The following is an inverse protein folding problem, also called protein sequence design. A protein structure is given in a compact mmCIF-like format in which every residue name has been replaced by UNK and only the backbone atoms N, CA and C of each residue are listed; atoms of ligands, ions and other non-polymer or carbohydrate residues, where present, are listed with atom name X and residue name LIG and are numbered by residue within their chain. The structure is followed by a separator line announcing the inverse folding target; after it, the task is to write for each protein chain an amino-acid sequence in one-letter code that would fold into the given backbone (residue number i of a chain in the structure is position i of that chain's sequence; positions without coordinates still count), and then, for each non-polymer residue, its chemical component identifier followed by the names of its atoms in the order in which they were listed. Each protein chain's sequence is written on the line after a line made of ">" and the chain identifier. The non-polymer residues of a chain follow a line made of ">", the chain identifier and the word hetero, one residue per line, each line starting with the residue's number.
data_IF_743818131574
#
_entry.id   IF_743818131574
#
_cell.length_a   1.000
_cell.length_b   1.000
_cell.length_c   1.000
_cell.angle_alpha   90.00
_cell.angle_beta   90.00
_cell.angle_gamma   90.00
#
_symmetry.space_group_name_H-M   'P 1'
#
loop_
_entity.id
_entity.type
_entity.pdbx_description
1 polymer ?
#
# COMPACT_ATOMS: atom_id res chain seq x y z
N UNK A 1 50.21 89.34 79.00
CA UNK A 1 50.96 88.59 77.98
C UNK A 1 49.86 87.60 77.87
N UNK A 2 49.00 87.02 77.30
CA UNK A 2 48.83 86.90 76.07
C UNK A 2 49.44 85.49 75.87
N UNK A 3 48.96 84.54 74.71
CA UNK A 3 47.85 84.74 74.04
C UNK A 3 47.42 82.71 74.38
N UNK A 4 45.96 82.37 73.76
CA UNK A 4 45.98 81.49 73.13
C UNK A 4 45.79 79.63 73.69
N UNK A 5 44.83 79.20 74.15
CA UNK A 5 43.21 78.88 73.79
C UNK A 5 43.44 77.85 72.86
N UNK A 6 42.14 77.18 72.86
CA UNK A 6 41.77 75.52 72.94
C UNK A 6 41.96 75.19 70.67
N UNK A 7 42.05 73.83 71.17
CA UNK A 7 41.40 72.91 69.70
C UNK A 7 42.80 72.74 69.14
N UNK A 8 42.97 71.75 68.48
CA UNK A 8 42.20 70.68 67.65
C UNK A 8 43.03 69.24 67.91
N UNK A 9 41.72 67.82 67.88
CA UNK A 9 41.76 67.31 67.23
C UNK A 9 42.39 65.59 67.28
N UNK A 10 42.11 65.02 68.42
CA UNK A 10 42.13 63.83 67.69
C UNK A 10 41.42 62.59 67.02
N UNK A 11 41.82 63.14 65.89
CA UNK A 11 41.39 62.49 64.92
C UNK A 11 42.18 61.81 63.36
N UNK A 12 43.08 60.57 64.47
CA UNK A 12 43.33 59.18 64.17
C UNK A 12 42.53 58.23 64.50
N UNK A 13 42.00 57.64 63.06
CA UNK A 13 41.54 56.45 63.09
C UNK A 13 39.65 56.67 62.90
N UNK A 14 39.60 57.14 61.77
CA UNK A 14 37.94 57.21 61.36
C UNK A 14 37.38 56.86 59.94
N UNK A 15 38.22 56.46 59.25
CA UNK A 15 38.77 56.23 57.98
C UNK A 15 39.03 54.64 57.48
N UNK A 16 38.80 53.60 58.09
CA UNK A 16 38.94 52.40 57.51
C UNK A 16 37.73 51.76 57.14
N UNK A 17 36.56 52.19 57.98
CA UNK A 17 35.41 51.32 58.74
C UNK A 17 34.08 51.35 57.44
N UNK A 18 34.06 52.56 56.35
CA UNK A 18 33.12 52.80 55.22
C UNK A 18 33.76 51.79 54.23
N UNK A 19 34.52 51.17 54.17
CA UNK A 19 35.08 50.44 52.79
C UNK A 19 34.47 48.51 53.25
N UNK A 20 34.79 48.12 54.25
CA UNK A 20 34.21 47.33 55.54
C UNK A 20 32.62 47.12 54.48
N UNK A 21 32.11 48.05 55.27
CA UNK A 21 30.59 47.95 55.52
C UNK A 21 30.02 47.74 53.90
N UNK A 22 30.50 48.81 53.01
CA UNK A 22 30.31 48.61 51.61
C UNK A 22 30.73 46.93 51.02
N UNK A 23 32.02 46.61 50.88
CA UNK A 23 32.09 44.76 50.54
C UNK A 23 31.32 44.09 51.16
N UNK A 24 31.03 44.35 52.52
CA UNK A 24 29.56 43.49 53.36
C UNK A 24 28.31 43.45 52.67
N UNK A 25 27.91 44.82 52.15
CA UNK A 25 26.90 44.55 51.45
C UNK A 25 26.64 44.25 49.83
N UNK A 26 27.78 44.47 49.34
CA UNK A 26 27.95 43.95 48.02
C UNK A 26 27.91 42.23 47.65
N UNK A 27 28.79 41.69 49.20
CA UNK A 27 28.87 40.19 49.63
C UNK A 27 27.37 39.59 49.63
N UNK A 28 26.59 40.31 50.60
CA UNK A 28 25.34 40.00 50.58
C UNK A 28 24.55 40.27 49.62
N UNK A 29 24.64 41.18 48.41
CA UNK A 29 23.59 41.27 47.48
C UNK A 29 24.38 40.57 46.42
N UNK A 30 25.70 39.89 46.23
CA UNK A 30 25.50 39.21 45.30
C UNK A 30 25.07 37.42 45.84
N UNK A 31 25.10 37.50 47.38
CA UNK A 31 24.53 36.21 47.78
C UNK A 31 23.19 36.21 47.58
N UNK A 32 22.25 37.01 47.56
CA UNK A 32 20.98 36.98 47.67
C UNK A 32 20.61 36.73 46.13
N UNK A 33 21.64 37.29 45.09
CA UNK A 33 21.37 37.03 43.57
C UNK A 33 21.87 35.47 43.49
N UNK A 34 22.70 34.91 44.09
CA UNK A 34 23.25 33.20 44.03
C UNK A 34 22.08 32.64 44.08
N UNK A 35 21.47 33.43 45.46
CA UNK A 35 19.94 32.01 46.46
C UNK A 35 18.82 32.55 44.96
N UNK A 36 18.95 33.68 44.72
CA UNK A 36 17.46 33.60 43.60
C UNK A 36 17.85 32.86 42.17
N UNK A 37 18.73 32.84 41.67
CA UNK A 37 19.17 32.41 40.68
C UNK A 37 18.96 30.67 40.67
N UNK A 38 19.50 30.07 41.97
CA UNK A 38 19.47 28.83 42.62
C UNK A 38 17.95 28.19 42.56
N UNK A 39 17.18 29.28 43.23
CA UNK A 39 15.45 29.20 43.21
C UNK A 39 15.26 29.17 41.52
N UNK A 40 15.68 29.87 40.69
CA UNK A 40 14.71 29.70 39.50
C UNK A 40 15.30 28.65 38.73
N UNK A 41 16.76 28.02 38.78
CA UNK A 41 17.51 26.58 38.31
C UNK A 41 16.05 25.71 38.66
N UNK A 42 16.14 25.64 40.06
CA UNK A 42 15.15 24.51 40.45
C UNK A 42 13.82 24.40 40.27
N UNK A 43 13.33 25.79 40.12
CA UNK A 43 11.90 25.64 39.55
C UNK A 43 11.93 25.20 37.72
N UNK A 44 13.21 26.01 37.19
CA UNK A 44 13.15 25.82 35.95
C UNK A 44 13.44 23.55 35.31
N UNK A 45 14.51 23.73 36.81
CA UNK A 45 14.15 21.97 36.81
C UNK A 45 12.81 21.25 36.95
N UNK A 46 12.16 21.51 37.83
CA UNK A 46 10.92 21.03 37.94
C UNK A 46 9.84 21.25 36.90
N UNK A 47 9.77 22.10 36.43
CA UNK A 47 9.25 22.53 34.86
C UNK A 47 9.79 21.56 33.90
N UNK A 48 11.19 21.39 33.61
CA UNK A 48 11.97 20.48 32.62
C UNK A 48 11.33 18.89 33.03
N UNK A 49 11.28 18.75 34.25
CA UNK A 49 11.18 17.31 34.66
C UNK A 49 9.68 16.72 33.94
N UNK A 50 8.70 17.89 34.56
CA UNK A 50 7.18 17.68 34.21
C UNK A 50 6.74 17.64 32.80
N UNK A 51 7.37 18.67 31.92
CA UNK A 51 7.34 18.62 30.64
C UNK A 51 8.19 17.43 29.70
N UNK A 52 8.88 17.27 30.56
CA UNK A 52 9.74 15.61 29.82
C UNK A 52 8.68 14.66 29.58
N UNK A 53 8.52 14.32 31.08
CA UNK A 53 7.46 13.07 31.74
C UNK A 53 6.36 13.21 30.72
N UNK A 54 5.09 14.57 30.63
CA UNK A 54 4.12 14.98 30.19
C UNK A 54 4.56 14.18 28.41
N UNK A 55 5.29 14.76 28.07
CA UNK A 55 6.04 13.96 26.18
C UNK A 55 6.13 13.04 26.30
N UNK A 56 6.15 12.84 27.23
CA UNK A 56 6.88 10.83 26.95
C UNK A 56 5.74 10.12 27.33
N UNK A 57 5.14 10.01 28.54
CA UNK A 57 4.23 9.62 28.38
C UNK A 57 2.88 9.85 27.54
N UNK A 58 2.90 11.11 26.64
CA UNK A 58 1.64 11.42 26.10
C UNK A 58 2.21 10.86 24.56
N UNK A 59 3.61 10.88 24.33
CA UNK A 59 4.22 9.45 23.16
C UNK A 59 4.05 8.51 22.79
N UNK A 60 4.46 7.74 24.13
CA UNK A 60 4.42 6.23 24.60
C UNK A 60 2.90 5.64 24.06
N UNK A 61 2.30 6.69 25.08
CA UNK A 61 0.55 6.55 25.02
C UNK A 61 0.00 6.04 23.36
N UNK A 62 0.21 7.28 22.81
CA UNK A 62 0.13 7.46 21.41
C UNK A 62 0.69 6.48 20.12
N UNK A 63 1.98 6.22 20.85
CA UNK A 63 2.79 4.77 20.03
C UNK A 63 2.24 3.83 20.24
N UNK A 64 1.44 3.01 21.27
CA UNK A 64 1.27 1.65 21.73
C UNK A 64 -0.25 2.04 21.11
N UNK A 65 -0.99 3.13 21.44
CA UNK A 65 -2.19 3.22 20.53
C UNK A 65 -2.53 2.73 19.42
N UNK A 66 -1.05 3.18 18.60
CA UNK A 66 -1.06 3.08 16.82
C UNK A 66 -0.45 1.57 16.41
N UNK A 67 0.14 0.79 17.64
CA UNK A 67 0.71 -0.59 17.45
C UNK A 67 -0.62 -1.38 17.38
N UNK A 68 -1.46 -0.55 18.45
CA UNK A 68 -2.65 -1.76 18.45
C UNK A 68 -3.77 -1.96 17.56
N UNK A 69 -3.92 -0.73 16.48
CA UNK A 69 -4.20 0.08 15.70
C UNK A 69 -3.73 -0.74 14.98
N UNK A 70 -2.91 -0.85 14.13
CA UNK A 70 -1.85 -1.77 13.25
C UNK A 70 -2.27 -2.96 12.94
N UNK A 71 -2.03 -3.53 14.02
CA UNK A 71 -2.49 -5.31 14.73
C UNK A 71 -3.88 -5.50 14.55
N UNK A 72 -4.95 -4.36 14.79
CA UNK A 72 -6.35 -4.30 14.66
C UNK A 72 -6.39 -5.03 12.55
N UNK A 73 -6.04 -3.61 12.38
CA UNK A 73 -5.94 -3.71 11.03
C UNK A 73 -5.28 -4.95 9.99
N UNK A 74 -4.19 -5.51 10.96
CA UNK A 74 -3.39 -6.84 9.86
C UNK A 74 -4.50 -7.80 10.27
N UNK A 75 -5.16 -7.82 11.17
CA UNK A 75 -6.36 -8.96 11.18
C UNK A 75 -7.25 -8.78 10.41
N UNK A 76 -8.58 -7.67 9.94
CA UNK A 76 -9.03 -7.19 8.87
C UNK A 76 -8.79 -7.37 7.89
N UNK A 77 -7.35 -7.39 7.37
CA UNK A 77 -6.86 -7.80 5.96
C UNK A 77 -6.59 -9.00 5.80
N UNK A 78 -6.13 -9.81 6.84
CA UNK A 78 -6.31 -11.49 6.69
C UNK A 78 -7.56 -11.82 6.45
N UNK A 79 -8.13 -11.38 7.11
CA UNK A 79 -10.25 -11.94 6.64
C UNK A 79 -10.45 -11.37 5.25
N UNK A 80 -10.28 -10.24 4.82
CA UNK A 80 -10.71 -9.45 3.62
C UNK A 80 -10.03 -10.29 2.64
N UNK A 81 -8.47 -10.90 2.77
CA UNK A 81 -8.16 -12.27 2.08
C UNK A 81 -8.72 -13.46 1.82
N UNK A 82 -8.85 -14.20 3.54
CA UNK A 82 -10.04 -14.91 3.23
C UNK A 82 -11.35 -15.10 2.49
N UNK A 83 -11.72 -13.62 2.02
CA UNK A 83 -13.21 -13.70 1.52
C UNK A 83 -12.59 -13.67 -0.22
N UNK A 84 -11.81 -12.39 -0.50
CA UNK A 84 -11.47 -12.46 -1.68
C UNK A 84 -10.82 -14.11 -1.93
N UNK A 85 -10.02 -15.16 -1.04
CA UNK A 85 -9.67 -16.69 -1.60
C UNK A 85 -11.27 -17.31 -2.17
N UNK A 86 -11.94 -16.94 -1.16
CA UNK A 86 -13.85 -17.68 -0.60
C UNK A 86 -13.95 -17.31 -2.26
N UNK A 87 -14.43 -15.85 -2.70
CA UNK A 87 -15.16 -15.49 -3.81
C UNK A 87 -14.33 -16.13 -5.05
N UNK A 88 -12.96 -15.66 -4.58
CA UNK A 88 -12.53 -16.53 -6.21
C UNK A 88 -12.11 -18.10 -6.53
N UNK A 89 -12.70 -18.67 -5.27
CA UNK A 89 -12.77 -20.35 -5.17
C UNK A 89 -14.29 -20.34 -6.30
N UNK A 90 -15.33 -19.32 -5.47
CA UNK A 90 -16.78 -19.55 -6.02
C UNK A 90 -16.77 -19.27 -7.30
N UNK A 91 -16.60 -17.98 -7.61
CA UNK A 91 -16.40 -17.83 -9.17
C UNK A 91 -16.16 -19.23 -9.86
N UNK A 92 -14.61 -19.57 -9.54
CA UNK A 92 -14.26 -20.72 -10.16
C UNK A 92 -15.04 -22.10 -9.85
N UNK A 93 -15.76 -22.13 -8.96
CA UNK A 93 -16.08 -23.43 -9.54
C UNK A 93 -17.80 -23.05 -10.15
N UNK A 94 -18.24 -21.86 -9.99
CA UNK A 94 -19.71 -21.43 -11.18
C UNK A 94 -19.10 -21.48 -12.48
N UNK A 95 -17.88 -20.82 -13.05
CA UNK A 95 -17.03 -21.51 -13.99
C UNK A 95 -17.06 -22.75 -14.86
N UNK A 96 -16.55 -23.70 -13.61
CA UNK A 96 -16.15 -24.91 -13.84
C UNK A 96 -18.18 -25.61 -14.40
N UNK A 97 -18.51 -25.41 -13.01
CA UNK A 97 -19.84 -25.53 -13.16
C UNK A 97 -20.71 -25.64 -14.71
N UNK A 98 -20.93 -24.48 -15.39
CA UNK A 98 -21.20 -23.96 -16.54
C UNK A 98 -20.38 -24.36 -17.59
N UNK A 99 -19.31 -24.75 -17.22
CA UNK A 99 -18.36 -25.29 -18.93
C UNK A 99 -19.03 -26.65 -18.82
N UNK A 100 -19.43 -27.67 -17.71
CA UNK A 100 -19.62 -28.59 -17.45
C UNK A 100 -21.22 -28.94 -18.08
N UNK A 101 -21.87 -28.10 -17.92
CA UNK A 101 -23.51 -28.23 -18.12
C UNK A 101 -23.49 -27.70 -19.40
N UNK A 102 -22.48 -26.78 -20.38
CA UNK A 102 -22.67 -26.51 -21.80
C UNK A 102 -21.93 -27.66 -22.33
N UNK A 103 -20.66 -28.55 -22.21
CA UNK A 103 -20.26 -29.61 -22.75
C UNK A 103 -21.15 -30.83 -22.49
N UNK A 104 -22.08 -30.56 -21.42
CA UNK A 104 -23.14 -31.62 -21.43
C UNK A 104 -24.54 -31.63 -22.49
N UNK A 105 -24.69 -30.54 -22.31
CA UNK A 105 -25.75 -30.22 -23.48
C UNK A 105 -25.11 -29.93 -25.07
N UNK A 106 -24.17 -30.19 -25.25
CA UNK A 106 -23.45 -30.23 -26.74
C UNK A 106 -23.37 -31.78 -26.56
N UNK A 107 -22.78 -32.38 -25.93
CA UNK A 107 -23.00 -33.85 -25.86
C UNK A 107 -24.37 -34.68 -26.21
N UNK A 108 -25.08 -34.49 -25.89
CA UNK A 108 -26.76 -34.49 -25.81
C UNK A 108 -26.98 -34.23 -27.14
N UNK A 109 -27.09 -32.84 -27.43
CA UNK A 109 -27.23 -32.65 -29.06
C UNK A 109 -26.39 -32.99 -29.78
N UNK A 110 -25.19 -33.62 -29.94
CA UNK A 110 -24.47 -34.15 -30.67
C UNK A 110 -24.29 -35.41 -30.81
N UNK A 111 -25.09 -36.36 -29.92
CA UNK A 111 -25.69 -37.77 -29.84
C UNK A 111 -27.19 -37.78 -30.44
N UNK A 112 -28.16 -36.68 -30.40
CA UNK A 112 -29.04 -36.57 -30.80
C UNK A 112 -28.56 -36.62 -32.40
N UNK A 113 -27.72 -35.63 -33.16
CA UNK A 113 -27.73 -35.38 -34.65
C UNK A 113 -26.95 -35.91 -34.89
N UNK A 114 -25.47 -36.72 -34.20
CA UNK A 114 -24.87 -37.70 -34.94
C UNK A 114 -25.82 -39.26 -35.08
N UNK A 115 -26.77 -39.16 -34.65
CA UNK A 115 -28.26 -40.53 -35.21
C UNK A 115 -28.21 -40.12 -36.92
N UNK A 116 -27.47 -39.42 -37.48
CA UNK A 116 -27.29 -39.76 -39.27
C UNK A 116 -26.02 -39.27 -39.02
N UNK A 117 -25.90 -40.93 -40.07
CA UNK A 117 -24.29 -41.12 -40.62
C UNK A 117 -23.81 -40.42 -41.68
N UNK A 118 -22.58 -39.18 -41.73
CA UNK A 118 -22.46 -39.10 -43.00
C UNK A 118 -20.64 -39.23 -42.56
N UNK A 119 -20.20 -39.70 -43.79
CA UNK A 119 -18.84 -40.05 -43.75
C UNK A 119 -17.47 -38.93 -43.42
N UNK A 120 -16.74 -38.77 -43.19
CA UNK A 120 -15.81 -38.01 -42.83
C UNK A 120 -15.29 -37.26 -44.15
N UNK A 121 -15.60 -36.17 -44.17
CA UNK A 121 -15.42 -35.10 -45.38
C UNK A 121 -13.49 -34.93 -44.91
N UNK A 122 -12.85 -33.69 -46.01
CA UNK A 122 -11.64 -33.50 -45.87
C UNK A 122 -11.56 -32.44 -45.08
N UNK A 123 -10.75 -31.99 -44.06
CA UNK A 123 -10.97 -30.88 -43.38
C UNK A 123 -10.74 -29.88 -44.11
N UNK A 124 -11.47 -28.92 -43.65
CA UNK A 124 -11.75 -27.37 -44.44
C UNK A 124 -10.84 -27.33 -43.98
N UNK A 125 -9.86 -25.75 -45.00
CA UNK A 125 -8.52 -25.46 -45.04
C UNK A 125 -8.67 -24.26 -43.96
N UNK A 126 -10.09 -23.90 -42.97
CA UNK A 126 -10.64 -23.09 -42.52
C UNK A 126 -10.39 -24.14 -41.19
N UNK A 127 -10.84 -25.35 -40.94
CA UNK A 127 -10.64 -25.96 -39.79
C UNK A 127 -8.85 -26.53 -39.52
N UNK A 128 -7.80 -26.45 -40.53
CA UNK A 128 -6.62 -26.81 -40.09
C UNK A 128 -6.56 -25.02 -39.92
N UNK A 129 -6.83 -23.99 -40.29
CA UNK A 129 -6.04 -22.83 -39.59
C UNK A 129 -6.92 -22.61 -38.33
N UNK A 130 -7.72 -23.23 -37.84
CA UNK A 130 -8.53 -22.97 -36.31
C UNK A 130 -7.39 -23.68 -35.37
N UNK A 131 -7.21 -24.98 -35.83
CA UNK A 131 -6.34 -25.62 -35.23
C UNK A 131 -4.72 -24.89 -35.04
N UNK A 132 -4.24 -24.45 -36.06
CA UNK A 132 -2.98 -23.86 -36.23
C UNK A 132 -3.10 -22.32 -34.79
N UNK A 133 -3.81 -21.87 -35.30
CA UNK A 133 -4.39 -20.96 -34.24
C UNK A 133 -4.44 -20.90 -32.92
N UNK A 134 -5.21 -22.10 -33.14
CA UNK A 134 -4.99 -22.63 -31.28
C UNK A 134 -4.27 -23.31 -30.96
N UNK A 135 -2.80 -24.03 -31.51
CA UNK A 135 -1.55 -24.65 -30.77
C UNK A 135 -1.01 -23.31 -30.64
N UNK A 136 -0.81 -22.42 -31.56
CA UNK A 136 0.37 -21.13 -31.60
C UNK A 136 -0.22 -20.20 -30.01
N UNK A 137 -1.43 -19.92 -29.85
CA UNK A 137 -2.04 -19.26 -28.63
C UNK A 137 -1.64 -19.78 -27.34
N UNK A 138 -1.80 -21.79 -26.95
CA UNK A 138 -1.58 -22.34 -25.83
C UNK A 138 0.22 -22.14 -26.15
N UNK A 139 1.19 -21.86 -26.85
CA UNK A 139 2.53 -22.10 -26.62
C UNK A 139 2.53 -20.44 -25.87
N UNK A 140 1.78 -19.31 -27.04
CA UNK A 140 2.35 -18.14 -26.30
C UNK A 140 2.01 -18.22 -25.04
N UNK A 141 0.69 -18.34 -24.42
CA UNK A 141 -0.13 -18.23 -23.06
C UNK A 141 0.79 -18.92 -22.01
N UNK A 142 1.53 -20.09 -22.60
CA UNK A 142 2.63 -21.21 -21.81
C UNK A 142 3.94 -19.59 -21.43
N UNK A 143 4.28 -19.51 -22.53
CA UNK A 143 5.70 -18.27 -22.71
C UNK A 143 5.21 -17.35 -22.17
N UNK A 144 4.35 -16.85 -21.47
CA UNK A 144 3.11 -15.37 -20.89
C UNK A 144 3.23 -14.03 -21.51
N UNK A 145 3.43 -14.57 -22.88
CA UNK A 145 3.85 -13.93 -24.30
C UNK A 145 1.95 -12.94 -24.81
N UNK A 146 1.17 -12.77 -23.56
CA UNK A 146 0.49 -11.93 -23.58
C UNK A 146 0.08 -11.44 -24.82
N UNK A 147 0.67 -10.07 -25.09
CA UNK A 147 0.63 -9.21 -25.76
C UNK A 147 0.76 -9.48 -27.41
N UNK A 148 1.44 -10.68 -27.91
CA UNK A 148 1.79 -11.58 -28.80
C UNK A 148 0.37 -12.04 -29.19
N UNK A 149 -0.06 -12.63 -27.98
CA UNK A 149 -1.07 -13.81 -27.82
C UNK A 149 -2.23 -12.96 -28.43
N UNK A 150 -2.76 -11.44 -28.11
CA UNK A 150 -3.77 -10.28 -28.35
C UNK A 150 -3.08 -10.08 -29.64
N UNK A 151 -2.61 -9.87 -30.28
CA UNK A 151 -1.62 -9.54 -32.03
C UNK A 151 -2.13 -10.29 -32.71
N UNK A 152 -2.01 -11.81 -32.28
CA UNK A 152 -2.21 -12.81 -33.28
C UNK A 152 -3.74 -13.07 -32.76
N UNK A 153 -4.74 -12.64 -32.43
CA UNK A 153 -6.11 -12.58 -32.18
C UNK A 153 -6.60 -11.48 -33.10
N UNK A 154 -6.28 -10.45 -33.06
CA UNK A 154 -6.81 -9.23 -33.66
C UNK A 154 -6.45 -9.44 -35.24
N UNK A 155 -5.29 -10.02 -35.42
CA UNK A 155 -4.96 -9.92 -36.72
C UNK A 155 -6.48 -11.17 -37.66
N UNK A 156 -6.27 -11.86 -37.07
CA UNK A 156 -6.83 -12.99 -37.57
C UNK A 156 -8.80 -12.95 -37.28
N UNK A 157 -9.50 -12.15 -36.32
CA UNK A 157 -10.53 -11.58 -36.02
C UNK A 157 -10.76 -11.25 -37.33
N UNK A 158 -9.55 -9.81 -37.75
CA UNK A 158 -9.91 -8.80 -38.59
C UNK A 158 -10.14 -9.73 -40.29
N UNK A 159 -9.44 -10.42 -40.49
CA UNK A 159 -9.05 -11.73 -41.46
C UNK A 159 -10.68 -12.61 -42.02
N UNK A 160 -10.78 -13.03 -40.50
CA UNK A 160 -12.21 -13.63 -40.64
C UNK A 160 -13.58 -12.43 -40.56
N UNK A 161 -13.45 -11.30 -40.18
CA UNK A 161 -14.34 -10.64 -40.73
C UNK A 161 -14.26 -10.41 -42.11
N UNK A 162 -13.09 -10.17 -43.15
CA UNK A 162 -12.76 -10.26 -44.29
C UNK A 162 -13.84 -11.23 -44.99
N UNK A 163 -13.31 -12.31 -44.56
CA UNK A 163 -14.14 -13.57 -45.26
C UNK A 163 -15.17 -13.80 -45.14
N UNK A 164 -16.18 -12.93 -44.19
CA UNK A 164 -17.43 -13.31 -43.21
C UNK A 164 -18.41 -12.27 -45.49
N UNK A 165 -17.52 -11.73 -45.58
CA UNK A 165 -18.10 -10.68 -46.44
C UNK A 165 -18.28 -11.45 -48.31
N UNK A 166 -17.60 -12.18 -47.93
CA UNK A 166 -17.26 -13.59 -49.33
C UNK A 166 -18.33 -14.69 -49.31
N UNK A 167 -19.23 -14.72 -49.90
CA UNK A 167 -20.40 -15.58 -49.69
C UNK A 167 -20.56 -17.31 -49.56
N UNK A 168 -19.26 -17.54 -49.29
CA UNK A 168 -18.80 -18.96 -49.22
C UNK A 168 -18.30 -19.84 -48.48
N UNK A 169 -18.59 -19.01 -47.19
CA UNK A 169 -17.66 -19.81 -45.84
C UNK A 169 -19.07 -20.61 -44.76
N UNK A 170 -19.30 -22.06 -44.54
CA UNK A 170 -20.07 -22.36 -44.15
C UNK A 170 -20.23 -21.90 -42.53
N UNK A 171 -21.51 -21.40 -42.35
CA UNK A 171 -21.87 -20.75 -40.97
C UNK A 171 -21.39 -22.07 -39.71
N UNK A 172 -21.27 -23.33 -39.95
CA UNK A 172 -21.15 -24.24 -38.76
C UNK A 172 -19.68 -24.04 -38.56
N UNK A 173 -19.10 -24.03 -39.68
CA UNK A 173 -16.75 -23.90 -39.07
C UNK A 173 -16.97 -22.01 -38.70
N UNK A 174 -17.43 -21.06 -38.94
CA UNK A 174 -17.26 -19.83 -38.14
C UNK A 174 -17.93 -20.30 -36.91
N UNK A 175 -18.96 -20.86 -36.67
CA UNK A 175 -19.31 -21.04 -35.25
C UNK A 175 -18.41 -21.91 -34.53
N UNK A 176 -17.48 -22.86 -35.21
CA UNK A 176 -16.52 -23.51 -34.53
C UNK A 176 -15.32 -22.76 -33.96
N UNK A 177 -14.58 -21.84 -34.84
CA UNK A 177 -14.05 -20.63 -34.34
C UNK A 177 -14.70 -19.90 -33.70
N UNK A 178 -15.54 -19.48 -33.74
CA UNK A 178 -15.80 -18.40 -32.81
C UNK A 178 -15.81 -18.99 -31.11
N UNK A 179 -16.20 -20.09 -31.09
CA UNK A 179 -16.21 -20.88 -29.86
C UNK A 179 -15.02 -21.36 -29.57
N UNK A 180 -13.86 -21.85 -30.12
CA UNK A 180 -12.87 -22.33 -29.90
C UNK A 180 -11.70 -20.82 -29.28
N UNK A 181 -11.98 -19.98 -30.33
CA UNK A 181 -11.33 -18.42 -30.06
C UNK A 181 -11.55 -17.59 -29.13
N UNK A 182 -12.96 -17.52 -28.59
CA UNK A 182 -13.49 -16.76 -27.67
C UNK A 182 -13.01 -17.75 -26.13
N UNK A 183 -13.04 -18.76 -26.12
CA UNK A 183 -12.58 -19.54 -25.19
C UNK A 183 -11.05 -18.74 -24.51
N UNK A 184 -10.38 -18.78 -25.39
CA UNK A 184 -8.36 -18.65 -25.15
C UNK A 184 -9.16 -17.14 -24.88
N UNK A 185 -9.79 -16.21 -25.84
CA UNK A 185 -9.61 -14.54 -25.64
C UNK A 185 -9.82 -14.84 -24.06
N UNK A 186 -11.05 -15.40 -23.29
CA UNK A 186 -11.46 -15.04 -22.01
C UNK A 186 -10.15 -15.29 -21.12
N UNK A 187 -9.57 -16.10 -21.38
CA UNK A 187 -8.21 -16.90 -20.41
C UNK A 187 -7.24 -15.58 -20.67
N UNK A 188 -7.30 -14.82 -21.71
CA UNK A 188 -6.43 -14.03 -21.69
C UNK A 188 -6.30 -12.50 -21.32
N UNK A 189 -7.84 -12.29 -21.13
CA UNK A 189 -7.87 -11.14 -20.60
C UNK A 189 -8.53 -11.10 -18.80
N UNK A 190 -8.27 -12.37 -18.25
CA UNK A 190 -8.72 -12.39 -16.78
C UNK A 190 -7.31 -12.83 -15.90
N UNK A 191 -6.01 -12.38 -16.79
CA UNK A 191 -4.54 -12.49 -16.12
C UNK A 191 -4.20 -11.49 -15.57
#
# INVERSE_FOLDING_TARGET
>A
MEDADDSETSSGMSSVSSDLDDENELQSMTGKGINHLCSELLELKAESDEDFHRNIFSNYSSFVRIFDEVKCMENELTQLKGHVLTQKKLVKDLIDGIHLKVLSEEITDSILQESEFAEPAPPSELAVLIDCISETLDILMFENKVDEAIAILQREDEKLQRMQFEDDSPEDLLLLYNSAIYEKKAMLTLN
#
